data_IF_266379178527
#
_entry.id   IF_266379178527
#
_cell.length_a   1.000
_cell.length_b   1.000
_cell.length_c   1.000
_cell.angle_alpha   90.00
_cell.angle_beta   90.00
_cell.angle_gamma   90.00
#
_symmetry.space_group_name_H-M   'P 1'
#
loop_
_entity.id
_entity.type
_entity.pdbx_description
1 polymer ?
#
# COMPACT_ATOMS: atom_id res chain seq x y z
N UNK A 1 -0.51 -21.94 5.12
CA UNK A 1 0.28 -20.49 4.38
C UNK A 1 0.39 -19.75 5.60
N UNK A 2 1.70 -19.09 5.89
CA UNK A 2 1.85 -18.48 7.19
C UNK A 2 1.06 -16.74 7.04
N UNK A 3 1.51 -16.60 8.27
CA UNK A 3 1.07 -15.05 8.42
C UNK A 3 1.65 -14.00 7.96
N UNK A 4 3.02 -14.42 7.57
CA UNK A 4 3.86 -13.44 6.72
C UNK A 4 3.45 -13.44 5.32
N UNK A 5 3.09 -14.84 4.46
CA UNK A 5 2.50 -14.70 3.69
C UNK A 5 1.28 -14.47 3.10
N UNK A 6 0.43 -14.20 4.01
CA UNK A 6 -0.90 -13.34 4.31
C UNK A 6 -0.82 -11.97 4.36
N UNK A 7 0.30 -11.35 4.88
CA UNK A 7 1.01 -9.98 4.83
C UNK A 7 1.48 -9.66 3.56
N UNK A 8 2.28 -10.63 2.85
CA UNK A 8 2.90 -10.40 1.92
C UNK A 8 1.98 -10.22 0.67
N UNK A 9 0.86 -11.03 0.45
CA UNK A 9 -0.08 -11.51 -0.36
C UNK A 9 -1.28 -10.22 -0.07
N UNK A 10 -1.36 -9.19 0.66
CA UNK A 10 -2.42 -8.12 1.39
C UNK A 10 -1.73 -7.01 0.62
N UNK A 11 0.12 -6.86 0.85
CA UNK A 11 1.22 -5.59 0.45
C UNK A 11 0.72 -5.88 -0.88
N UNK A 12 0.62 -7.06 -1.75
CA UNK A 12 1.31 -7.42 -3.09
C UNK A 12 -0.18 -6.82 -3.62
N UNK A 13 -1.38 -6.97 -2.90
CA UNK A 13 -3.10 -6.42 -4.14
C UNK A 13 -2.90 -4.95 -3.61
N UNK A 14 -2.69 -4.21 -3.08
CA UNK A 14 -1.98 -2.75 -2.49
C UNK A 14 -1.29 -2.14 -3.88
N UNK A 15 0.13 -3.14 -4.16
CA UNK A 15 0.73 -2.69 -5.30
C UNK A 15 -0.47 -2.99 -6.44
N UNK A 16 -0.86 -3.56 -6.68
CA UNK A 16 -1.86 -3.64 -8.25
C UNK A 16 -3.04 -2.76 -8.28
N UNK A 17 -3.68 -2.45 -7.01
CA UNK A 17 -4.47 -1.13 -7.18
C UNK A 17 -3.87 0.01 -7.21
N UNK A 18 -2.87 0.16 -6.52
CA UNK A 18 -2.03 1.53 -7.45
C UNK A 18 -1.81 1.49 -8.82
N UNK A 19 -1.14 0.30 -9.28
CA UNK A 19 -0.66 0.11 -10.71
C UNK A 19 -2.14 0.72 -11.29
N UNK A 20 -3.27 -0.31 -11.34
CA UNK A 20 -4.31 -0.09 -12.21
C UNK A 20 -4.74 1.33 -12.24
N UNK A 21 -4.67 1.77 -11.11
CA UNK A 21 -5.04 3.67 -11.08
C UNK A 21 -3.74 4.42 -11.87
N UNK A 22 -2.61 3.65 -12.66
CA UNK A 22 -1.84 4.31 -13.41
C UNK A 22 -0.77 5.29 -12.81
N UNK A 23 -0.69 5.37 -10.85
CA UNK A 23 0.02 5.44 -9.99
C UNK A 23 1.36 5.07 -9.49
N UNK A 24 2.56 5.86 -9.49
CA UNK A 24 3.86 5.53 -8.99
C UNK A 24 3.68 5.57 -7.45
N UNK A 25 4.40 5.10 -6.92
CA UNK A 25 4.55 5.46 -5.29
C UNK A 25 4.44 6.38 -4.67
N UNK A 26 5.31 7.61 -5.54
CA UNK A 26 5.65 8.54 -5.18
C UNK A 26 4.21 9.95 -4.88
N UNK A 27 3.72 9.64 -6.51
CA UNK A 27 2.39 10.32 -6.70
C UNK A 27 1.40 9.64 -5.16
N UNK A 28 1.41 8.74 -5.19
CA UNK A 28 0.53 7.78 -3.87
C UNK A 28 0.79 8.00 -2.56
N UNK A 29 2.24 8.55 -2.33
CA UNK A 29 2.36 9.09 -1.21
C UNK A 29 1.80 10.43 -0.84
N UNK A 30 1.94 11.24 -1.93
CA UNK A 30 1.77 12.81 -1.77
C UNK A 30 0.39 12.89 -1.63
N UNK A 31 -0.68 12.30 -2.49
CA UNK A 31 -2.02 12.27 -2.82
C UNK A 31 -2.32 11.99 -1.06
N UNK A 32 -1.58 10.85 -0.53
CA UNK A 32 -2.38 10.41 1.15
C UNK A 32 -1.11 10.65 2.15
N UNK A 33 -0.59 11.98 1.80
CA UNK A 33 0.05 12.67 2.95
C UNK A 33 1.10 11.49 3.64
N UNK A 34 1.47 10.88 2.97
CA UNK A 34 2.03 9.92 3.61
C UNK A 34 3.56 9.76 2.95
N UNK A 35 4.83 9.34 3.50
CA UNK A 35 5.79 8.95 3.20
C UNK A 35 5.69 7.94 1.80
N UNK A 36 6.92 8.16 0.84
CA UNK A 36 7.15 6.82 -0.29
C UNK A 36 7.49 6.04 0.23
N UNK A 37 8.17 5.57 1.39
CA UNK A 37 9.12 4.54 2.33
C UNK A 37 7.49 3.61 3.38
N UNK A 38 6.10 4.77 3.77
CA UNK A 38 5.06 4.06 4.04
C UNK A 38 4.65 3.45 3.19
N UNK A 39 4.51 3.69 1.93
CA UNK A 39 3.56 3.13 1.17
C UNK A 39 4.31 1.99 0.47
N UNK A 40 5.76 1.96 0.33
CA UNK A 40 6.68 0.81 -0.24
C UNK A 40 6.42 -0.08 1.34
N UNK A 41 6.77 0.08 2.35
CA UNK A 41 6.24 -0.71 3.39
C UNK A 41 4.95 -1.58 3.44
N UNK A 42 3.82 -0.65 3.00
CA UNK A 42 2.75 -1.27 2.33
C UNK A 42 2.27 -2.18 1.42
N UNK A 43 3.15 -1.88 0.29
CA UNK A 43 3.39 -2.78 -0.66
C UNK A 43 4.21 -4.20 -0.22
N UNK A 44 4.91 -3.63 0.81
CA UNK A 44 5.78 -5.60 1.14
C UNK A 44 5.07 -5.79 2.41
N UNK A 45 3.90 -5.56 2.28
CA UNK A 45 3.13 -6.50 3.92
C UNK A 45 3.40 -5.41 5.27
N UNK A 46 4.44 -4.74 5.75
CA UNK A 46 4.86 -4.20 6.91
C UNK A 46 3.95 -2.53 6.85
N UNK A 47 2.97 -2.97 7.71
CA UNK A 47 2.79 -1.27 7.84
C UNK A 47 1.25 -1.93 8.45
N UNK A 48 1.26 -0.55 9.37
CA UNK A 48 -0.14 -0.25 10.29
C UNK A 48 -1.30 -0.44 9.53
N UNK A 49 -2.28 -0.69 10.38
CA UNK A 49 -3.87 -0.67 10.07
C UNK A 49 -4.28 0.86 9.18
N UNK A 50 -4.03 1.56 10.14
CA UNK A 50 -4.41 3.11 9.80
C UNK A 50 -3.44 3.59 8.64
N UNK A 51 -2.60 3.37 8.50
CA UNK A 51 -1.73 3.91 6.71
C UNK A 51 -2.35 2.49 5.42
N UNK A 52 -3.19 1.21 6.09
CA UNK A 52 -3.61 0.50 4.83
C UNK A 52 -4.67 1.23 4.36
N UNK A 53 -5.91 1.43 5.56
CA UNK A 53 -7.14 2.46 5.14
C UNK A 53 -7.05 3.77 4.95
N UNK A 54 -6.04 4.43 4.84
CA UNK A 54 -5.52 5.85 4.48
C UNK A 54 -5.25 5.32 2.64
N UNK A 55 -4.25 4.52 2.22
CA UNK A 55 -4.19 4.03 1.07
C UNK A 55 -5.05 3.63 0.41
N UNK A 56 -6.48 2.57 1.29
CA UNK A 56 -7.42 1.61 0.33
C UNK A 56 -8.66 3.36 0.17
N UNK A 57 -8.55 4.05 1.11
CA UNK A 57 -9.37 5.39 0.89
C UNK A 57 -9.10 5.58 -0.68
N UNK A 58 -8.14 6.32 -0.85
CA UNK A 58 -7.63 7.35 -2.21
C UNK A 58 -7.31 6.13 -3.40
N UNK A 59 -7.16 4.95 -3.14
CA UNK A 59 -7.34 3.73 -4.27
C UNK A 59 -9.07 3.34 -4.37
N UNK A 60 -9.53 3.29 -3.64
CA UNK A 60 -11.23 3.54 -3.84
C UNK A 60 -11.63 4.34 -4.22
#
# INVERSE_FOLDING_TARGET
MTDQAILAEIGARFRDLRLRKNLTQRELAERTALSVTAIKSLEAGRTRLQTAVAVLRELG
#
